data_IF_877592077668
#
_entry.id   IF_877592077668
#
_cell.length_a   1.000
_cell.length_b   1.000
_cell.length_c   1.000
_cell.angle_alpha   90.00
_cell.angle_beta   90.00
_cell.angle_gamma   90.00
#
_symmetry.space_group_name_H-M   'P 1'
#
loop_
_entity.id
_entity.type
_entity.pdbx_description
1 polymer ?
#
# COMPACT_ATOMS: atom_id res chain seq x y z
N UNK A 1 4.67 9.73 2.70
CA UNK A 1 3.00 9.97 2.00
C UNK A 1 2.42 8.31 2.49
N UNK A 2 1.16 8.35 2.28
CA UNK A 2 0.47 7.13 2.67
C UNK A 2 0.13 7.06 1.08
N UNK A 3 -0.43 5.87 1.37
CA UNK A 3 -0.32 5.34 -0.67
C UNK A 3 -1.97 5.82 -0.71
N UNK A 4 -2.13 6.35 -1.76
CA UNK A 4 -3.62 6.90 -2.25
C UNK A 4 -4.31 5.58 -2.03
N UNK A 5 -5.36 5.84 -1.36
CA UNK A 5 -6.77 4.81 -1.34
C UNK A 5 -7.56 4.25 -2.47
N UNK A 6 -7.56 5.08 -3.88
CA UNK A 6 -7.50 4.80 -4.98
C UNK A 6 -6.86 3.81 -5.37
N UNK A 7 -6.01 3.45 -4.52
CA UNK A 7 -4.71 2.21 -5.58
C UNK A 7 -4.47 1.71 -4.13
N UNK A 8 -5.28 1.37 -3.43
CA UNK A 8 -4.93 0.89 -2.37
C UNK A 8 -5.00 -0.90 -3.20
N UNK A 9 -5.57 -1.14 -4.03
CA UNK A 9 -5.84 -2.56 -4.40
C UNK A 9 -4.62 -3.09 -4.71
N UNK A 10 -3.60 -2.28 -5.09
CA UNK A 10 -2.12 -2.40 -5.78
C UNK A 10 -1.01 -3.30 -4.77
N UNK A 11 -1.79 -2.63 -3.54
CA UNK A 11 -0.71 -3.86 -2.58
C UNK A 11 -1.24 -5.42 -2.38
N UNK A 12 -1.99 -5.52 -3.07
CA UNK A 12 -2.63 -7.16 -2.96
C UNK A 12 -2.81 -7.61 -4.23
N UNK A 13 -1.85 -7.37 -5.19
CA UNK A 13 -1.64 -7.58 -6.38
C UNK A 13 -0.54 -9.14 -6.15
N UNK A 14 -1.08 -10.37 -6.88
CA UNK A 14 -0.16 -11.42 -6.46
C UNK A 14 1.02 -11.02 -7.64
N UNK A 15 2.15 -11.65 -7.42
CA UNK A 15 3.37 -11.33 -8.13
C UNK A 15 3.92 -9.74 -7.86
N UNK A 16 4.07 -9.05 -7.04
CA UNK A 16 4.01 -8.09 -6.64
C UNK A 16 5.68 -7.87 -6.22
N UNK A 17 6.29 -7.47 -6.59
CA UNK A 17 8.37 -7.37 -6.46
C UNK A 17 8.16 -7.21 -5.09
N UNK A 18 9.28 -7.83 -4.51
CA UNK A 18 9.21 -7.76 -2.98
C UNK A 18 10.39 -6.93 -2.54
N UNK A 19 11.60 -7.12 -3.35
CA UNK A 19 12.68 -6.46 -2.89
C UNK A 19 12.69 -5.20 -2.41
N UNK A 20 12.95 -4.56 -3.42
CA UNK A 20 12.80 -2.75 -4.20
C UNK A 20 12.06 -2.57 -5.20
N UNK A 21 10.67 -2.74 -4.57
CA UNK A 21 9.34 -2.73 -5.82
C UNK A 21 9.91 -1.44 -6.11
N UNK A 22 9.74 -0.88 -7.62
CA UNK A 22 9.72 0.52 -7.78
C UNK A 22 8.26 1.16 -7.27
N UNK A 23 7.35 0.80 -7.67
CA UNK A 23 6.12 1.49 -6.81
C UNK A 23 6.05 1.74 -5.46
N UNK A 24 7.23 1.58 -4.49
CA UNK A 24 7.55 1.73 -3.08
C UNK A 24 8.81 2.71 -2.96
N UNK A 25 9.54 2.36 -3.93
CA UNK A 25 10.31 3.93 -3.88
C UNK A 25 10.35 5.18 -3.82
N UNK A 26 10.90 5.95 -3.06
CA UNK A 26 10.82 7.47 -3.07
C UNK A 26 10.86 8.10 -4.24
N UNK A 27 11.60 7.28 -5.17
CA UNK A 27 11.32 7.67 -6.54
C UNK A 27 10.08 7.92 -7.70
N UNK A 28 9.28 6.52 -7.29
CA UNK A 28 8.36 6.25 -8.07
C UNK A 28 7.12 6.55 -7.38
N UNK A 29 7.41 6.63 -6.75
CA UNK A 29 5.76 6.53 -5.44
C UNK A 29 4.44 7.23 -5.96
N UNK A 30 4.27 7.25 -6.70
CA UNK A 30 3.02 7.81 -7.36
C UNK A 30 2.74 7.77 -8.96
N UNK A 31 3.36 6.32 -9.30
CA UNK A 31 3.09 6.80 -11.29
C UNK A 31 1.87 5.61 -11.47
N UNK A 32 0.97 6.02 -12.21
CA UNK A 32 -0.16 5.77 -12.14
C UNK A 32 -0.35 4.17 -13.34
N UNK A 33 1.31 3.78 -13.65
CA UNK A 33 1.53 2.73 -14.55
C UNK A 33 1.84 1.35 -13.75
N UNK A 34 0.46 0.14 -14.10
CA UNK A 34 0.35 -0.79 -12.62
C UNK A 34 1.83 -1.42 -13.19
N UNK A 35 2.76 -1.38 -13.83
CA UNK A 35 4.06 -2.51 -14.21
C UNK A 35 5.23 -1.99 -12.92
N UNK A 36 4.78 -0.63 -13.03
CA UNK A 36 5.85 -0.70 -11.46
C UNK A 36 5.60 -1.60 -10.12
N UNK A 37 4.58 -2.12 -9.89
CA UNK A 37 4.34 -3.08 -8.92
C UNK A 37 5.07 -4.29 -8.88
N UNK A 38 5.19 -4.44 -10.42
CA UNK A 38 6.01 -6.13 -10.33
C UNK A 38 7.52 -5.85 -11.14
N UNK A 39 7.99 -4.33 -10.55
CA UNK A 39 9.67 -3.87 -10.92
C UNK A 39 10.07 -3.76 -9.88
N UNK A 40 11.35 -4.27 -9.84
CA UNK A 40 12.53 -3.87 -9.06
C UNK A 40 13.16 -2.93 -9.37
N UNK A 41 14.13 -2.12 -8.45
CA UNK A 41 14.88 -0.90 -8.88
C UNK A 41 15.88 -1.30 -8.54
N UNK A 42 17.46 -1.53 -9.49
CA UNK A 42 18.52 -1.32 -9.06
C UNK A 42 19.45 -0.73 -9.38
N UNK A 43 20.80 -0.46 -9.12
CA UNK A 43 21.74 0.71 -9.26
C UNK A 43 20.88 2.19 -9.20
N UNK A 44 20.36 2.57 -8.56
CA UNK A 44 19.82 3.73 -8.92
C UNK A 44 21.09 5.14 -8.06
N UNK A 45 21.12 5.51 -9.35
CA UNK A 45 22.21 7.02 -9.24
C UNK A 45 21.04 8.05 -8.87
N UNK A 46 21.61 9.23 -7.82
CA UNK A 46 20.56 9.71 -7.77
C UNK A 46 21.83 11.68 -7.96
N UNK A 47 21.20 12.60 -8.39
CA UNK A 47 21.62 13.95 -8.26
C UNK A 47 21.90 14.20 -7.23
N UNK A 48 22.85 15.46 -6.51
CA UNK A 48 23.24 16.45 -5.39
C UNK A 48 22.28 16.72 -4.51
N UNK A 49 21.04 16.83 -5.24
CA UNK A 49 19.74 17.00 -4.57
C UNK A 49 18.82 15.65 -4.12
N UNK A 50 19.05 14.64 -4.05
CA UNK A 50 19.33 12.96 -4.15
C UNK A 50 17.62 12.64 -4.64
N UNK A 51 17.94 13.19 -6.01
CA UNK A 51 16.85 13.07 -6.90
C UNK A 51 17.31 11.84 -7.80
N UNK A 52 16.14 11.13 -8.37
CA UNK A 52 17.29 10.32 -8.77
C UNK A 52 17.14 10.28 -10.44
N UNK A 53 18.67 10.31 -11.00
CA UNK A 53 18.35 10.45 -12.38
C UNK A 53 19.12 9.35 -13.08
N UNK A 54 19.13 7.86 -13.15
CA UNK A 54 18.96 6.35 -13.60
C UNK A 54 19.19 5.84 -12.44
N UNK A 55 18.31 4.51 -13.17
CA UNK A 55 18.35 3.33 -12.66
C UNK A 55 18.36 2.13 -13.74
N UNK A 56 18.37 1.16 -13.23
CA UNK A 56 17.97 0.02 -13.73
C UNK A 56 16.56 -1.20 -13.13
N UNK A 57 15.75 -1.30 -14.18
CA UNK A 57 14.46 -2.09 -13.53
C UNK A 57 14.83 -3.07 -13.73
N UNK A 58 14.13 -4.73 -13.24
CA UNK A 58 14.01 -5.74 -13.05
C UNK A 58 13.02 -6.59 -13.14
N UNK A 59 12.09 -7.54 -13.56
CA UNK A 59 11.09 -8.00 -13.23
C UNK A 59 11.19 -8.86 -11.77
N UNK A 60 10.58 -7.98 -10.93
CA UNK A 60 10.22 -9.30 -9.49
C UNK A 60 9.81 -10.28 -9.41
N UNK A 61 8.99 -10.61 -10.60
CA UNK A 61 8.81 -12.47 -11.14
C UNK A 61 9.66 -13.31 -10.96
N UNK A 62 10.39 -13.20 -12.13
CA UNK A 62 11.39 -13.82 -12.48
C UNK A 62 12.75 -13.59 -12.71
N UNK A 63 13.59 -12.05 -11.87
CA UNK A 63 14.37 -11.51 -11.88
C UNK A 63 15.46 -11.17 -13.44
N UNK A 64 14.47 -11.41 -15.12
CA UNK A 64 14.84 -11.24 -15.94
C UNK A 64 14.26 -10.01 -16.32
N UNK A 65 14.81 -9.43 -17.43
CA UNK A 65 14.32 -8.10 -18.56
C UNK A 65 15.23 -7.27 -17.48
N UNK A 66 15.96 -6.61 -18.28
CA UNK A 66 17.14 -5.50 -17.59
C UNK A 66 16.48 -4.01 -18.71
N UNK A 67 15.81 -2.82 -17.92
CA UNK A 67 15.26 -1.96 -18.45
C UNK A 67 16.07 -0.49 -17.54
N UNK A 68 16.96 -0.01 -18.31
CA UNK A 68 17.69 1.22 -18.31
C UNK A 68 16.19 2.35 -18.33
N UNK A 69 16.48 2.99 -17.23
CA UNK A 69 15.62 4.49 -16.97
C UNK A 69 16.72 5.39 -16.59
N UNK A 70 16.52 6.79 -17.54
CA UNK A 70 17.25 7.78 -17.07
C UNK A 70 16.51 9.20 -16.93
N UNK A 71 16.58 9.95 -16.42
CA UNK A 71 15.68 11.31 -16.66
C UNK A 71 15.52 12.32 -17.44
N UNK A 72 16.29 12.08 -18.04
CA UNK A 72 16.30 12.93 -19.47
C UNK A 72 16.83 12.30 -20.87
N UNK A 73 16.55 10.63 -20.50
CA UNK A 73 16.63 9.73 -21.80
C UNK A 73 15.24 9.63 -22.26
N UNK A 74 15.72 9.26 -23.84
CA UNK A 74 14.85 9.24 -24.92
C UNK A 74 13.27 8.46 -24.78
N UNK A 75 13.65 7.86 -23.50
CA UNK A 75 12.51 6.42 -22.98
C UNK A 75 11.23 7.22 -22.08
N UNK A 76 12.15 8.63 -21.58
CA UNK A 76 11.34 9.48 -20.26
C UNK A 76 10.13 8.56 -19.43
N UNK A 77 10.55 7.44 -19.70
CA UNK A 77 9.75 6.32 -18.68
C UNK A 77 8.44 5.69 -18.83
N UNK A 78 9.00 5.82 -20.44
CA UNK A 78 7.74 4.61 -21.43
C UNK A 78 7.96 3.34 -20.53
N UNK A 79 7.01 2.68 -20.39
CA UNK A 79 6.24 1.19 -19.74
C UNK A 79 6.14 -0.17 -20.90
N UNK A 80 6.22 0.62 -22.28
CA UNK A 80 6.01 -0.10 -23.21
C UNK A 80 6.41 -1.96 -23.66
N UNK A 81 7.97 -1.68 -23.15
CA UNK A 81 8.43 -3.41 -23.02
C UNK A 81 8.55 -3.83 -21.64
N UNK A 82 8.18 -3.26 -21.12
CA UNK A 82 7.55 -4.04 -19.30
C UNK A 82 6.47 -4.32 -19.35
N UNK A 83 5.81 -3.41 -20.21
CA UNK A 83 4.29 -3.84 -20.11
C UNK A 83 3.90 -5.25 -20.58
N UNK A 84 4.86 -5.84 -22.27
CA UNK A 84 5.08 -6.66 -23.35
C UNK A 84 5.68 -8.07 -22.41
N UNK A 85 6.61 -7.54 -21.82
CA UNK A 85 7.28 -9.04 -21.15
C UNK A 85 5.93 -9.25 -19.83
N UNK A 86 5.77 -8.39 -19.57
CA UNK A 86 4.53 -8.72 -18.20
C UNK A 86 3.47 -9.86 -19.05
N UNK A 87 2.95 -9.59 -20.26
CA UNK A 87 1.81 -9.81 -21.29
C UNK A 87 2.63 -11.51 -21.40
N UNK A 88 3.92 -11.42 -22.10
CA UNK A 88 4.02 -12.52 -22.79
C UNK A 88 4.58 -13.62 -21.53
N UNK A 89 5.04 -13.32 -20.49
CA UNK A 89 6.13 -14.12 -19.87
C UNK A 89 5.42 -14.21 -18.35
N UNK A 90 4.36 -13.58 -17.78
CA UNK A 90 3.83 -13.53 -16.82
C UNK A 90 2.32 -13.32 -16.91
N UNK A 91 1.51 -14.09 -18.04
CA UNK A 91 0.39 -13.66 -18.41
C UNK A 91 -1.04 -14.23 -17.30
N UNK A 92 -0.72 -15.27 -16.65
CA UNK A 92 -1.71 -15.41 -15.18
C UNK A 92 -1.38 -14.74 -14.43
N UNK A 93 -0.51 -13.61 -13.96
CA UNK A 93 0.00 -12.63 -12.91
C UNK A 93 -0.56 -11.09 -13.69
N UNK A 94 -0.76 -11.21 -14.44
CA UNK A 94 -0.32 -10.12 -15.65
C UNK A 94 -2.24 -9.65 -15.60
N UNK A 95 -3.02 -10.34 -15.83
CA UNK A 95 -4.31 -10.50 -16.51
C UNK A 95 -4.97 -10.06 -15.27
N UNK A 96 -4.97 -10.81 -14.39
CA UNK A 96 -6.04 -10.90 -12.86
C UNK A 96 -5.38 -9.12 -12.36
N UNK A 97 -3.91 -8.64 -12.57
CA UNK A 97 -3.63 -7.45 -11.70
C UNK A 97 -4.09 -6.11 -12.91
N UNK A 98 -4.47 -7.02 -14.34
CA UNK A 98 -5.13 -5.68 -15.05
C UNK A 98 -6.76 -5.48 -14.98
N UNK A 99 -7.15 -6.62 -14.87
CA UNK A 99 -8.51 -6.59 -14.38
C UNK A 99 -8.78 -5.72 -13.06
N UNK A 100 -8.15 -6.17 -11.92
CA UNK A 100 -8.09 -5.40 -10.78
C UNK A 100 -8.29 -4.08 -10.67
N UNK A 101 -6.99 -3.65 -11.64
CA UNK A 101 -6.69 -2.15 -12.07
C UNK A 101 -7.88 -1.25 -12.44
N UNK A 102 -8.48 -2.67 -13.89
CA UNK A 102 -9.41 -1.93 -14.53
C UNK A 102 -10.85 -1.87 -13.85
N UNK A 103 -11.23 -2.67 -12.85
CA UNK A 103 -12.45 -2.33 -11.68
C UNK A 103 -11.79 -0.96 -10.95
N UNK A 104 -10.60 -1.10 -10.35
CA UNK A 104 -10.51 -0.14 -9.19
C UNK A 104 -10.95 1.06 -10.44
N UNK A 105 -10.85 1.37 -11.43
CA UNK A 105 -10.69 2.58 -12.07
C UNK A 105 -11.93 3.50 -12.34
N UNK A 106 -12.78 1.76 -12.78
CA UNK A 106 -14.11 2.19 -13.38
C UNK A 106 -14.97 2.66 -11.35
N UNK A 107 -15.11 1.76 -10.87
CA UNK A 107 -14.97 1.96 -9.35
C UNK A 107 -15.27 3.80 -8.90
N UNK A 108 -13.80 4.34 -9.26
CA UNK A 108 -13.69 5.72 -9.21
C UNK A 108 -13.92 6.81 -10.23
N UNK A 109 -14.57 5.95 -11.63
CA UNK A 109 -15.01 6.87 -12.12
C UNK A 109 -16.40 6.91 -12.06
N UNK A 110 -17.37 5.61 -11.53
CA UNK A 110 -18.53 5.81 -10.77
C UNK A 110 -18.88 6.91 -9.83
N UNK A 111 -17.82 6.79 -8.99
CA UNK A 111 -18.03 8.06 -7.89
C UNK A 111 -17.75 9.76 -8.09
N UNK A 112 -16.59 9.67 -9.09
CA UNK A 112 -16.56 10.96 -9.58
C UNK A 112 -17.85 11.59 -10.46
N UNK A 113 -18.68 10.71 -11.52
CA UNK A 113 -19.47 10.72 -12.15
C UNK A 113 -20.87 11.14 -11.37
N UNK A 114 -21.13 10.50 -10.43
CA UNK A 114 -22.42 11.42 -9.37
C UNK A 114 -22.35 12.58 -8.75
N UNK A 115 -21.40 13.08 -9.18
CA UNK A 115 -21.14 14.41 -8.37
C UNK A 115 -21.76 15.33 -9.21
N UNK A 116 -23.24 15.68 -9.36
CA UNK A 116 -23.87 16.41 -9.60
C UNK A 116 -25.56 16.66 -9.21
N UNK A 117 -25.32 16.01 -8.32
CA UNK A 117 -26.63 15.89 -7.54
C UNK A 117 -26.93 16.05 -6.21
N UNK A 118 -27.35 17.18 -5.41
CA UNK A 118 -27.18 17.40 -3.96
C UNK A 118 -26.97 15.77 -3.45
N UNK A 119 -25.86 15.88 -2.59
CA UNK A 119 -25.06 14.31 -1.75
C UNK A 119 -26.21 14.36 -0.84
N UNK A 120 -26.89 12.87 -1.12
CA UNK A 120 -28.01 12.06 -0.51
C UNK A 120 -26.63 11.56 0.15
N UNK A 121 -26.37 11.80 1.32
CA UNK A 121 -25.16 10.98 2.49
C UNK A 121 -25.29 9.80 1.88
N UNK A 122 -23.80 9.56 1.89
CA UNK A 122 -23.82 7.60 1.78
C UNK A 122 -24.30 7.13 3.26
N UNK A 123 -25.24 6.69 2.73
CA UNK A 123 -25.77 5.72 3.86
C UNK A 123 -24.60 5.29 3.90
N UNK A 124 -24.35 5.25 5.61
CA UNK A 124 -23.82 4.35 6.20
C UNK A 124 -23.84 2.76 5.98
N UNK A 125 -23.27 1.86 5.80
CA UNK A 125 -23.35 0.72 6.09
C UNK A 125 -22.92 0.65 7.08
N UNK A 126 -24.22 0.72 7.92
CA UNK A 126 -25.27 0.44 9.10
C UNK A 126 -24.42 -0.74 9.20
N UNK A 127 -23.43 -1.47 10.01
CA UNK A 127 -22.89 -2.15 10.81
C UNK A 127 -23.99 -1.40 12.36
N UNK A 128 -25.31 -2.39 12.07
CA UNK A 128 -26.37 -2.36 13.88
C UNK A 128 -25.60 -2.20 14.87
N UNK A 129 -24.44 -2.23 14.56
CA UNK A 129 -22.93 -2.92 16.31
C UNK A 129 -21.96 -0.96 16.32
N UNK A 130 -22.46 -0.82 17.18
CA UNK A 130 -21.59 0.42 17.52
C UNK A 130 -19.88 0.04 17.19
N UNK A 131 -18.97 0.86 17.16
CA UNK A 131 -17.54 0.54 16.93
C UNK A 131 -16.96 0.35 18.21
N UNK A 132 -16.73 -1.16 17.99
CA UNK A 132 -16.18 -1.89 19.43
C UNK A 132 -14.92 -1.36 19.60
N UNK A 133 -14.53 -0.29 20.30
CA UNK A 133 -12.95 -0.35 20.75
C UNK A 133 -12.09 -1.15 20.88
N UNK A 134 -12.93 -2.06 22.24
CA UNK A 134 -12.19 -3.31 22.50
C UNK A 134 -11.85 -4.49 22.04
N UNK A 135 -12.70 -4.82 20.22
CA UNK A 135 -12.66 -5.51 19.77
C UNK A 135 -11.51 -4.75 18.72
N UNK A 136 -11.53 -3.83 18.45
CA UNK A 136 -10.50 -3.05 17.32
C UNK A 136 -9.43 -3.52 18.46
N UNK A 137 -8.56 -3.49 19.86
CA UNK A 137 -7.73 -3.07 20.25
C UNK A 137 -7.11 -4.46 19.91
N UNK A 138 -8.25 -5.56 20.54
CA UNK A 138 -7.49 -6.99 20.41
C UNK A 138 -7.57 -7.61 19.04
N UNK A 139 -8.14 -7.21 18.21
CA UNK A 139 -7.21 -7.40 16.80
C UNK A 139 -5.71 -7.00 16.46
N UNK A 140 -5.86 -5.65 16.90
CA UNK A 140 -4.83 -5.03 16.72
C UNK A 140 -3.67 -5.52 17.76
N UNK A 141 -4.03 -5.62 18.54
CA UNK A 141 -2.92 -6.58 19.36
C UNK A 141 -2.32 -8.33 19.04
N UNK A 142 -3.63 -8.47 18.92
CA UNK A 142 -3.91 -10.13 18.09
C UNK A 142 -2.76 -9.64 16.81
N UNK A 143 -2.55 -8.92 15.82
CA UNK A 143 -2.05 -8.77 14.84
C UNK A 143 -0.45 -8.24 15.18
N UNK A 144 -0.14 -7.57 16.51
CA UNK A 144 0.97 -7.67 17.05
C UNK A 144 1.87 -8.67 17.33
N UNK A 145 1.22 -9.36 17.96
CA UNK A 145 1.60 -10.88 18.71
C UNK A 145 1.97 -12.13 17.56
N UNK A 146 1.12 -12.10 17.00
CA UNK A 146 1.02 -12.95 15.62
C UNK A 146 2.10 -12.25 14.73
N UNK A 147 2.79 -11.27 14.28
CA UNK A 147 3.98 -10.95 13.94
C UNK A 147 5.21 -10.76 14.62
N UNK A 148 5.04 -10.98 16.17
CA UNK A 148 6.49 -11.21 16.86
C UNK A 148 6.36 -9.55 16.51
N UNK A 149 6.23 -8.32 16.55
CA UNK A 149 6.20 -6.87 16.64
C UNK A 149 6.62 -6.75 18.44
N UNK A 150 7.62 -5.64 18.00
CA UNK A 150 8.09 -5.15 19.91
C UNK A 150 7.12 -4.25 20.03
N UNK A 151 6.29 -4.02 21.65
CA UNK A 151 5.83 -2.96 22.01
C UNK A 151 6.29 -1.56 22.15
N UNK A 152 7.16 -1.57 21.43
CA UNK A 152 7.78 -0.10 21.15
C UNK A 152 7.27 0.24 20.44
N UNK A 153 6.74 -0.32 19.31
CA UNK A 153 6.05 0.04 18.15
C UNK A 153 4.65 0.78 17.87
N UNK A 154 4.22 0.71 18.72
CA UNK A 154 3.26 1.10 19.52
C UNK A 154 3.23 2.70 20.36
N UNK A 155 4.52 2.76 20.61
CA UNK A 155 5.13 4.29 20.80
C UNK A 155 5.68 4.83 19.51
N UNK A 156 5.61 3.93 18.37
CA UNK A 156 6.57 4.59 17.40
C UNK A 156 5.13 5.80 16.74
N UNK A 157 6.00 7.18 16.51
CA UNK A 157 5.18 8.34 15.82
C UNK A 157 3.87 8.13 14.69
N UNK A 158 5.16 7.86 13.69
CA UNK A 158 4.53 7.59 12.52
C UNK A 158 3.01 6.43 12.66
N UNK A 159 3.29 5.59 13.64
CA UNK A 159 2.17 4.47 13.53
C UNK A 159 1.10 5.21 14.32
N UNK A 160 1.80 5.76 15.75
CA UNK A 160 0.43 6.59 16.43
C UNK A 160 -0.53 8.08 15.32
N UNK A 161 0.63 8.23 14.73
CA UNK A 161 -0.03 9.67 13.64
C UNK A 161 -1.06 8.50 12.60
N UNK A 162 -0.44 7.78 12.00
CA UNK A 162 -1.87 6.34 11.68
C UNK A 162 -2.58 6.58 12.38
N UNK A 163 -3.15 6.16 13.07
CA UNK A 163 -4.18 5.46 14.20
C UNK A 163 -4.98 7.06 14.36
N UNK A 164 -4.24 8.08 14.46
CA UNK A 164 -5.04 9.30 14.55
C UNK A 164 -5.78 9.63 13.81
N UNK A 165 -4.87 9.51 12.40
CA UNK A 165 -5.64 10.12 10.61
C UNK A 165 -6.71 8.70 10.59
N UNK A 166 -6.86 7.56 11.44
CA UNK A 166 -7.84 6.91 11.01
C UNK A 166 -9.03 7.32 11.99
N UNK A 167 -8.75 8.53 13.40
CA UNK A 167 -9.60 8.62 14.17
C UNK A 167 -10.81 9.37 13.51
N UNK A 168 -10.91 10.34 12.75
CA UNK A 168 -12.39 10.69 12.37
C UNK A 168 -13.02 9.49 11.29
N UNK A 169 -12.49 8.71 10.75
CA UNK A 169 -13.19 7.35 10.18
C UNK A 169 -13.89 6.44 10.84
N UNK A 170 -13.38 6.38 12.48
CA UNK A 170 -14.11 5.79 13.36
C UNK A 170 -13.79 6.53 14.81
N UNK A 171 -14.36 7.84 14.60
CA UNK A 171 -15.15 8.37 15.62
C UNK A 171 -16.45 7.99 16.37
N UNK A 172 -16.55 7.49 17.46
CA UNK A 172 -15.99 8.36 19.04
C UNK A 172 -15.34 7.82 20.03
N UNK A 173 -14.87 6.47 19.80
CA UNK A 173 -14.03 5.61 21.08
C UNK A 173 -12.73 5.82 21.23
N UNK A 174 -12.09 6.12 19.85
CA UNK A 174 -10.37 5.85 19.96
C UNK A 174 -9.52 6.82 20.32
N UNK A 175 -8.51 6.80 21.12
CA UNK A 175 -7.24 5.88 21.94
C UNK A 175 -6.89 6.25 23.51
N UNK A 176 -6.60 5.26 24.48
CA UNK A 176 -5.76 5.39 25.43
C UNK A 176 -4.56 4.68 24.99
N UNK A 177 -3.52 5.02 24.43
CA UNK A 177 -1.98 4.35 24.04
C UNK A 177 -1.68 3.82 24.90
N UNK A 178 -1.54 4.46 26.78
CA UNK A 178 -1.35 3.13 27.37
C UNK A 178 -2.37 2.02 28.04
N UNK A 179 -3.11 1.68 27.75
CA UNK A 179 -4.26 0.42 28.21
C UNK A 179 -3.65 -0.36 26.98
N UNK A 180 -3.24 0.04 25.71
CA UNK A 180 -3.14 -0.79 24.56
C UNK A 180 -1.63 -1.61 24.98
N UNK A 181 -0.62 -1.09 25.52
CA UNK A 181 0.60 -1.18 26.04
C UNK A 181 0.59 -2.42 27.06
N UNK A 182 -0.23 -1.89 27.92
CA UNK A 182 -0.76 -3.39 28.85
C UNK A 182 -1.25 -4.58 28.38
N UNK A 183 -2.19 -4.31 27.60
CA UNK A 183 -2.72 -5.45 26.70
C UNK A 183 -1.99 -6.46 25.89
N UNK A 184 -0.47 -5.65 25.10
CA UNK A 184 -0.21 -6.57 24.51
C UNK A 184 0.85 -7.52 25.56
N UNK A 185 1.55 -6.86 26.76
CA UNK A 185 2.12 -7.53 27.64
C UNK A 185 1.75 -8.54 28.52
N UNK A 186 0.29 -8.06 28.62
CA UNK A 186 -0.69 -9.75 29.00
C UNK A 186 -0.88 -10.54 28.72
N UNK A 187 -1.13 -10.44 26.87
CA UNK A 187 -1.13 -11.27 26.00
C UNK A 187 -0.08 -12.72 26.37
N UNK A 188 1.47 -11.86 25.82
CA UNK A 188 2.76 -12.40 25.59
C UNK A 188 2.73 -13.09 27.33
N UNK A 189 2.33 -12.42 28.47
CA UNK A 189 2.89 -13.49 29.61
C UNK A 189 1.91 -14.57 29.73
N UNK A 190 0.21 -14.27 28.98
CA UNK A 190 -0.48 -16.03 29.39
C UNK A 190 -0.08 -16.98 28.32
N UNK A 191 1.32 -16.74 27.02
CA UNK A 191 1.40 -17.63 26.54
C UNK A 191 2.70 -18.39 26.92
N UNK A 192 3.31 -18.00 28.07
CA UNK A 192 4.35 -18.42 28.65
C UNK A 192 4.42 -19.22 29.54
N UNK A 193 2.88 -19.05 30.01
CA UNK A 193 2.61 -20.24 31.04
C UNK A 193 1.43 -21.45 30.69
#
# INVERSE_FOLDING_TARGET
>A
MPPDPRFAHRWRLEGRARLNNAADTRYFFNRKALVYHFLDVYNPEEDSNGSLESCTFRCGICGRGNWKWRKNGRSRGSTSNMNGHMKEKHPNIWQPGVQSHKAARIALLAAESQSTVPVKPLHPVSSSKPFDIEVFNEKLTRWFVKRNKPAAEMENEAFRELLLFLKPTLEGQLLDSTGMGKRVEAMKQSKEN
#
